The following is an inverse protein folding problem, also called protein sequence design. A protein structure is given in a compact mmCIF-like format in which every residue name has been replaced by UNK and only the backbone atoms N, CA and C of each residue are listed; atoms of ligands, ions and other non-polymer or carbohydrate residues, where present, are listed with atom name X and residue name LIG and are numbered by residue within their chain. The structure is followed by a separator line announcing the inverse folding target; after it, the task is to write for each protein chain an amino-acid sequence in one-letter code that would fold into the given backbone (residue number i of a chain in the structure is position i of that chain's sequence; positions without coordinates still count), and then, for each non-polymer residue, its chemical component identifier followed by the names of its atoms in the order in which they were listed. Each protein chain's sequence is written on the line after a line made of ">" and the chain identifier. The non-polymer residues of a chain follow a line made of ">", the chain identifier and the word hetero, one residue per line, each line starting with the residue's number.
data_IF_125505152904
#
_entry.id   IF_125505152904
#
_cell.length_a   1.000
_cell.length_b   1.000
_cell.length_c   1.000
_cell.angle_alpha   90.00
_cell.angle_beta   90.00
_cell.angle_gamma   90.00
#
_symmetry.space_group_name_H-M   'P 1'
#
loop_
_entity.id
_entity.type
_entity.pdbx_description
1 polymer ?
#
# COMPACT_ATOMS: atom_id res chain seq x y z
N UNK A 1 4.75 -5.16 37.85
CA UNK A 1 4.30 -3.22 38.30
C UNK A 1 4.40 -3.05 39.85
N UNK A 2 5.87 -2.30 40.09
CA UNK A 2 6.25 -1.93 41.26
C UNK A 2 5.19 -1.04 42.12
N UNK A 3 5.59 -0.42 43.49
CA UNK A 3 4.83 0.49 44.13
C UNK A 3 5.33 1.76 43.36
N UNK A 4 4.29 2.75 43.01
CA UNK A 4 4.18 3.88 42.66
C UNK A 4 4.66 4.99 44.02
N UNK A 5 5.45 5.46 44.14
CA UNK A 5 5.71 6.87 45.03
C UNK A 5 4.89 8.36 44.80
N UNK A 6 4.35 8.66 45.97
CA UNK A 6 3.46 9.65 45.95
C UNK A 6 3.92 10.70 45.11
N UNK A 7 3.63 11.57 44.30
CA UNK A 7 4.72 12.54 43.35
C UNK A 7 5.53 12.44 43.07
N UNK A 8 5.67 10.73 42.65
CA UNK A 8 7.27 10.50 42.16
C UNK A 8 7.17 10.72 40.69
N UNK A 9 8.31 10.09 40.12
CA UNK A 9 7.74 10.22 38.07
C UNK A 9 7.07 9.04 38.13
N UNK A 10 6.22 8.86 36.81
CA UNK A 10 5.70 8.32 35.88
C UNK A 10 6.30 6.99 36.10
N UNK A 11 6.40 5.72 36.07
CA UNK A 11 6.83 4.40 35.52
C UNK A 11 6.53 3.52 34.80
N UNK A 12 7.20 3.44 33.90
CA UNK A 12 6.52 2.48 32.64
C UNK A 12 7.28 1.16 32.70
N UNK A 13 5.96 -0.28 32.27
CA UNK A 13 6.71 -1.29 31.74
C UNK A 13 5.91 -1.83 30.59
N UNK A 14 6.67 -2.62 30.28
CA UNK A 14 6.24 -2.94 28.38
C UNK A 14 5.49 -4.29 29.04
N UNK A 15 4.13 -4.84 28.21
CA UNK A 15 3.74 -6.24 28.56
C UNK A 15 2.77 -6.65 27.00
N UNK A 16 3.31 -7.90 26.90
CA UNK A 16 2.37 -8.28 25.62
C UNK A 16 1.55 -9.56 26.56
N UNK A 17 0.48 -9.16 25.04
CA UNK A 17 -0.69 -10.36 25.30
C UNK A 17 -1.27 -10.39 23.98
N UNK A 18 -1.46 -12.22 23.54
CA UNK A 18 -1.79 -12.27 22.44
C UNK A 18 -3.49 -12.73 22.79
N UNK A 19 -3.76 -12.37 21.61
CA UNK A 19 -5.65 -12.17 21.50
C UNK A 19 -5.89 -13.27 19.97
N UNK A 20 -6.75 -13.83 20.61
CA UNK A 20 -7.08 -15.13 19.07
C UNK A 20 -8.51 -14.09 19.02
N UNK A 21 -8.90 -14.16 17.71
CA UNK A 21 -10.18 -13.98 17.43
C UNK A 21 -9.86 -13.63 15.32
N UNK A 22 -11.36 -13.20 14.99
CA UNK A 22 -11.38 -13.28 13.89
C UNK A 22 -11.02 -11.60 13.17
N UNK A 23 -10.55 -11.52 11.83
CA UNK A 23 -10.46 -10.50 11.14
C UNK A 23 -11.86 -9.61 11.17
N UNK A 24 -11.84 -8.19 11.89
CA UNK A 24 -12.91 -7.80 12.64
C UNK A 24 -13.27 -7.68 13.89
N UNK A 25 -12.88 -8.75 14.27
CA UNK A 25 -13.35 -8.99 16.10
C UNK A 25 -12.91 -7.43 16.49
N UNK A 26 -13.68 -6.65 17.56
CA UNK A 26 -13.58 -5.81 18.66
C UNK A 26 -13.24 -6.86 19.72
N UNK A 27 -12.09 -6.52 20.36
CA UNK A 27 -11.99 -7.04 21.64
C UNK A 27 -11.68 -6.04 22.43
N UNK A 28 -11.74 -6.18 23.87
CA UNK A 28 -11.36 -5.18 24.80
C UNK A 28 -9.86 -6.09 25.63
N UNK A 29 -8.59 -5.13 25.91
CA UNK A 29 -7.68 -5.86 27.19
C UNK A 29 -8.70 -5.06 28.40
N UNK A 30 -9.11 -5.42 29.15
CA UNK A 30 -9.31 -5.07 30.60
C UNK A 30 -8.44 -5.29 31.43
N UNK A 31 -7.64 -4.16 31.88
CA UNK A 31 -6.93 -4.26 33.18
C UNK A 31 -7.20 -3.90 34.54
N UNK A 32 -7.61 -5.08 35.52
CA UNK A 32 -8.23 -5.07 36.66
C UNK A 32 -6.57 -4.17 37.65
N UNK A 33 -6.81 -2.35 37.90
CA UNK A 33 -6.14 -1.72 38.47
C UNK A 33 -6.06 -1.75 39.96
N UNK A 34 -5.17 -2.18 40.64
CA UNK A 34 -5.09 -2.29 42.31
C UNK A 34 -4.10 -1.47 42.85
N UNK A 35 -4.32 -1.34 44.29
CA UNK A 35 -3.30 -1.01 45.27
C UNK A 35 -3.35 -1.65 46.27
N UNK A 36 -1.96 -2.28 46.21
CA UNK A 36 -1.71 -3.33 47.30
C UNK A 36 -2.81 -4.50 46.32
N UNK A 37 -3.71 -5.02 47.84
CA UNK A 37 -4.50 -5.73 47.52
C UNK A 37 -5.63 -4.88 47.48
N UNK A 38 -6.27 -3.76 47.20
CA UNK A 38 -7.16 -3.02 46.90
C UNK A 38 -7.25 -2.82 45.55
N UNK A 39 -8.66 -3.27 45.18
CA UNK A 39 -8.99 -3.01 44.00
C UNK A 39 -9.54 -1.50 43.55
N UNK A 40 -8.96 -0.60 42.58
CA UNK A 40 -8.94 0.30 42.17
C UNK A 40 -10.11 0.41 41.21
N UNK A 41 -10.59 0.08 39.96
CA UNK A 41 -11.05 -0.33 39.14
C UNK A 41 -10.79 -1.22 38.31
N UNK A 42 -10.85 -0.57 37.20
CA UNK A 42 -10.38 -1.22 35.41
C UNK A 42 -9.93 -0.20 34.73
N UNK A 43 -9.34 -0.59 33.83
CA UNK A 43 -9.38 0.09 32.60
C UNK A 43 -9.12 -0.70 31.48
N UNK A 44 -9.81 -0.10 30.28
CA UNK A 44 -10.27 -0.75 29.50
C UNK A 44 -9.74 -0.50 27.91
N UNK A 45 -8.97 -1.07 26.94
CA UNK A 45 -8.30 -0.47 25.73
C UNK A 45 -9.24 -1.52 24.54
N UNK A 46 -10.05 -0.95 23.84
CA UNK A 46 -10.75 -1.71 22.69
C UNK A 46 -9.71 -1.80 21.53
N UNK A 47 -9.22 -3.19 20.61
CA UNK A 47 -8.75 -3.12 19.66
C UNK A 47 -9.94 -3.50 18.51
N UNK A 48 -9.08 -3.51 17.35
CA UNK A 48 -10.06 -4.38 16.11
C UNK A 48 -8.80 -4.93 15.30
N UNK A 49 -9.16 -6.88 15.72
CA UNK A 49 -8.37 -8.20 15.52
C UNK A 49 -7.91 -7.78 14.28
N UNK A 50 -7.17 -8.58 13.39
CA UNK A 50 -6.91 -8.95 12.31
C UNK A 50 -6.92 -7.69 11.05
N UNK A 51 -6.75 -7.96 9.56
CA UNK A 51 -6.60 -7.09 8.78
C UNK A 51 -7.31 -7.23 7.46
N UNK A 52 -8.72 -6.52 7.66
CA UNK A 52 -9.46 -5.96 6.06
C UNK A 52 -8.67 -5.56 5.08
N UNK A 53 -8.95 -6.34 3.76
CA UNK A 53 -8.38 -6.36 2.49
C UNK A 53 -9.88 -5.74 1.81
N UNK A 54 -9.92 -4.50 1.48
CA UNK A 54 -10.56 -4.19 -0.05
C UNK A 54 -10.67 -3.42 -0.85
N UNK A 55 -10.81 -3.99 -2.12
CA UNK A 55 -10.55 -3.36 -3.42
C UNK A 55 -11.50 -2.88 -4.37
N UNK A 56 -10.45 -1.18 -4.81
CA UNK A 56 -11.15 -0.60 -5.62
C UNK A 56 -10.74 -0.79 -7.10
N UNK A 57 -11.29 -0.76 -7.86
CA UNK A 57 -10.90 -0.48 -9.16
C UNK A 57 -11.77 0.49 -9.78
N UNK A 58 -10.61 0.76 -11.31
CA UNK A 58 -11.53 1.60 -12.15
C UNK A 58 -12.29 0.26 -13.16
N UNK A 59 -12.85 0.24 -14.11
CA UNK A 59 -13.50 -0.65 -15.09
C UNK A 59 -13.03 -0.28 -16.73
N UNK A 60 -12.82 1.40 -16.45
CA UNK A 60 -12.58 2.08 -18.23
C UNK A 60 -10.90 1.95 -18.56
N UNK A 61 -10.81 1.51 -19.36
CA UNK A 61 -9.45 1.20 -20.18
C UNK A 61 -8.17 2.60 -20.21
N UNK A 62 -7.54 2.22 -19.88
CA UNK A 62 -6.28 3.79 -19.58
C UNK A 62 -5.52 3.41 -20.93
N UNK A 63 -5.97 4.27 -21.82
CA UNK A 63 -5.12 4.64 -23.03
C UNK A 63 -4.07 5.38 -23.45
N UNK A 64 -2.66 4.70 -23.67
CA UNK A 64 -1.66 5.74 -24.25
C UNK A 64 -1.62 5.18 -25.77
N UNK A 65 -2.04 6.53 -26.32
CA UNK A 65 -1.77 6.59 -27.68
C UNK A 65 -1.07 7.90 -27.43
N UNK A 66 0.68 6.93 -28.33
CA UNK A 66 1.63 7.57 -28.61
C UNK A 66 1.51 8.61 -30.10
N UNK A 67 0.44 7.89 -30.85
CA UNK A 67 0.42 8.98 -32.06
C UNK A 67 1.50 9.33 -32.93
N UNK A 68 2.83 8.87 -33.04
CA UNK A 68 3.92 8.75 -33.29
C UNK A 68 4.83 10.13 -32.47
N UNK A 69 3.99 10.60 -31.61
CA UNK A 69 4.95 12.09 -31.06
C UNK A 69 4.63 11.64 -29.58
N UNK A 70 5.95 11.43 -28.74
CA UNK A 70 6.37 11.11 -27.05
C UNK A 70 6.30 12.66 -26.87
N UNK A 71 6.34 13.09 -25.40
CA UNK A 71 5.59 12.13 -24.33
C UNK A 71 3.96 12.43 -24.63
N UNK A 72 3.38 11.24 -24.56
CA UNK A 72 1.93 11.13 -24.26
C UNK A 72 1.13 11.59 -23.54
N UNK A 73 -0.02 11.78 -23.07
CA UNK A 73 -0.55 11.48 -21.79
C UNK A 73 -1.42 10.63 -21.99
N UNK A 74 -1.70 9.83 -20.75
CA UNK A 74 -2.66 8.59 -20.81
C UNK A 74 -4.25 9.22 -20.77
N UNK A 75 -5.08 8.35 -21.33
CA UNK A 75 -6.61 8.70 -21.59
C UNK A 75 -7.66 7.51 -20.99
N UNK A 76 -7.97 8.11 -19.79
CA UNK A 76 -8.17 9.10 -18.87
C UNK A 76 -6.83 9.34 -18.07
N UNK A 77 -6.55 10.33 -17.74
CA UNK A 77 -5.53 11.07 -16.97
C UNK A 77 -5.68 12.30 -16.61
N UNK A 78 -6.07 12.18 -14.77
CA UNK A 78 -5.70 11.02 -13.71
C UNK A 78 -6.79 10.20 -14.02
N UNK A 79 -6.69 8.52 -13.62
CA UNK A 79 -7.60 7.55 -13.72
C UNK A 79 -7.72 7.04 -12.23
N UNK A 80 -8.87 7.83 -11.66
CA UNK A 80 -8.96 8.05 -10.52
C UNK A 80 -10.08 7.10 -9.87
N UNK A 81 -9.73 6.83 -8.89
CA UNK A 81 -10.41 5.62 -8.08
C UNK A 81 -10.51 6.45 -6.89
N UNK A 82 -12.22 6.44 -6.80
CA UNK A 82 -12.55 7.12 -5.46
C UNK A 82 -12.69 5.48 -4.09
N UNK A 83 -12.12 6.13 -3.42
CA UNK A 83 -11.56 5.04 -2.08
C UNK A 83 -12.27 5.72 -0.94
N UNK A 84 -13.40 4.96 -0.09
CA UNK A 84 -14.09 4.87 0.98
C UNK A 84 -14.67 4.14 1.88
N UNK A 85 -14.49 4.43 2.83
CA UNK A 85 -15.64 3.29 3.99
C UNK A 85 -13.96 2.48 4.70
N UNK A 86 -13.05 2.81 4.48
CA UNK A 86 -12.00 2.85 5.66
C UNK A 86 -11.96 2.77 6.90
N UNK A 87 -11.83 2.03 7.84
CA UNK A 87 -11.56 2.56 9.40
C UNK A 87 -10.34 1.79 9.23
N UNK A 88 -9.32 2.48 10.69
CA UNK A 88 -8.54 2.15 11.33
C UNK A 88 -7.26 2.74 11.01
N UNK A 89 -6.05 1.79 10.48
CA UNK A 89 -4.85 2.24 10.32
C UNK A 89 -4.63 1.29 8.83
N UNK A 90 -3.98 2.13 7.50
CA UNK A 90 -3.99 1.30 6.68
C UNK A 90 -2.32 1.55 6.60
N UNK A 91 -2.36 -0.32 6.83
CA UNK A 91 -0.91 -0.87 7.17
C UNK A 91 0.02 -1.38 5.60
N UNK A 92 -1.39 -1.80 4.85
CA UNK A 92 -0.23 -2.26 2.99
C UNK A 92 -1.77 -1.78 2.40
N UNK A 93 -0.67 -1.16 1.04
CA UNK A 93 -1.64 -0.84 -0.12
C UNK A 93 -0.72 -1.62 -0.98
N UNK A 94 -1.46 -2.19 -2.44
CA UNK A 94 -1.11 -2.48 -3.60
C UNK A 94 -1.73 -1.90 -4.34
N UNK A 95 -1.27 -1.68 -5.38
CA UNK A 95 -1.83 -1.33 -7.40
C UNK A 95 -1.58 -2.42 -7.93
N UNK A 96 -2.66 -2.69 -8.68
CA UNK A 96 -2.28 -4.07 -9.67
C UNK A 96 -3.27 -3.25 -11.20
N UNK A 97 -2.11 -3.33 -12.00
CA UNK A 97 -2.44 -2.51 -13.40
C UNK A 97 -2.90 -4.52 -14.13
N UNK A 98 -3.73 -4.25 -14.62
CA UNK A 98 -4.61 -5.14 -15.37
C UNK A 98 -4.64 -5.09 -16.51
N UNK A 99 -4.57 -6.39 -17.42
CA UNK A 99 -5.11 -6.35 -19.06
C UNK A 99 -4.00 -5.45 -19.73
N UNK A 100 -2.70 -5.12 -19.76
CA UNK A 100 -2.20 -4.40 -20.36
C UNK A 100 -1.61 -4.97 -21.73
N UNK A 101 -1.40 -4.48 -22.20
CA UNK A 101 -1.23 -4.61 -23.97
C UNK A 101 -0.62 -3.47 -24.46
N UNK A 102 0.49 -3.48 -24.75
CA UNK A 102 1.23 -2.71 -25.38
C UNK A 102 2.27 -2.84 -26.43
N UNK A 103 1.77 -2.83 -28.11
CA UNK A 103 2.45 -3.00 -28.92
C UNK A 103 3.51 -2.46 -29.66
N UNK A 104 3.81 -1.40 -28.87
CA UNK A 104 5.52 -0.73 -28.28
C UNK A 104 5.93 -1.08 -27.17
N UNK A 105 7.56 -0.76 -27.28
CA UNK A 105 8.67 -1.07 -26.23
C UNK A 105 7.86 -0.57 -24.54
N UNK A 106 7.61 -1.25 -23.70
CA UNK A 106 6.93 -1.02 -22.42
C UNK A 106 7.96 0.01 -21.40
N UNK A 107 9.45 -0.23 -21.88
CA UNK A 107 9.69 0.79 -21.65
C UNK A 107 9.69 2.20 -20.95
N UNK A 108 8.59 2.39 -22.30
CA UNK A 108 8.23 3.86 -22.62
C UNK A 108 6.61 4.00 -21.80
N UNK A 109 6.40 3.64 -20.84
CA UNK A 109 5.47 3.95 -20.04
C UNK A 109 5.71 4.14 -18.64
N UNK A 110 5.30 4.93 -18.45
CA UNK A 110 5.61 5.54 -16.67
C UNK A 110 4.32 6.16 -16.35
N UNK A 111 4.57 5.46 -14.82
CA UNK A 111 3.29 5.29 -13.87
C UNK A 111 3.59 5.90 -12.79
N UNK A 112 2.21 6.69 -12.14
CA UNK A 112 2.72 7.63 -10.97
C UNK A 112 1.35 7.51 -9.79
N UNK A 113 1.67 6.70 -8.71
CA UNK A 113 0.49 6.90 -8.09
C UNK A 113 0.42 8.29 -7.17
N UNK A 114 -0.57 9.28 -7.40
CA UNK A 114 -1.13 10.10 -6.64
C UNK A 114 -1.79 9.73 -5.59
N UNK A 115 -1.30 10.18 -4.32
CA UNK A 115 -1.70 10.22 -2.86
C UNK A 115 -2.31 11.43 -2.27
N UNK A 116 -3.83 11.43 -1.96
CA UNK A 116 -4.16 12.55 -1.58
C UNK A 116 -3.39 13.32 -0.49
N UNK A 117 -3.06 12.85 0.34
CA UNK A 117 -2.30 13.37 1.86
C UNK A 117 -1.14 12.85 1.94
N UNK A 118 -0.21 12.14 1.24
CA UNK A 118 1.23 11.50 1.47
C UNK A 118 1.67 11.62 -0.21
N UNK A 119 3.15 11.34 0.13
CA UNK A 119 4.17 11.54 -1.02
C UNK A 119 3.62 10.86 -2.51
N UNK A 120 3.77 11.07 -3.59
CA UNK A 120 3.41 10.30 -4.44
C UNK A 120 4.54 9.05 -4.88
N UNK A 121 3.99 7.85 -5.34
CA UNK A 121 4.75 6.79 -5.64
C UNK A 121 4.90 6.25 -7.10
N UNK A 122 6.05 6.90 -7.57
CA UNK A 122 6.57 5.85 -8.87
C UNK A 122 6.27 4.73 -9.05
N UNK A 123 5.36 3.87 -9.77
CA UNK A 123 5.54 2.23 -10.10
C UNK A 123 5.92 1.96 -10.82
N UNK A 124 6.21 2.59 -11.95
CA UNK A 124 7.05 2.33 -13.08
C UNK A 124 7.99 3.28 -13.65
N UNK A 125 8.99 2.86 -13.67
CA UNK A 125 9.62 3.86 -15.21
C UNK A 125 11.24 3.53 -15.71
N UNK A 126 11.01 3.00 -17.15
CA UNK A 126 12.18 2.57 -18.04
C UNK A 126 11.91 1.25 -17.39
N UNK A 127 10.94 0.37 -17.73
CA UNK A 127 10.91 -1.05 -17.52
C UNK A 127 10.29 -2.04 -18.33
N UNK A 128 10.70 -2.92 -18.81
CA UNK A 128 9.89 -4.10 -19.68
C UNK A 128 10.82 -4.05 -21.24
N UNK A 129 11.98 -2.91 -21.40
CA UNK A 129 12.44 -3.40 -22.66
C UNK A 129 11.76 -2.81 -23.84
N UNK A 130 12.25 -3.78 -24.73
CA UNK A 130 11.73 -3.39 -26.11
C UNK A 130 10.47 -4.78 -26.83
N UNK A 131 10.48 -5.77 -26.17
CA UNK A 131 9.42 -7.01 -26.39
C UNK A 131 8.26 -6.22 -25.81
N UNK A 132 7.53 -6.65 -26.51
CA UNK A 132 5.55 -6.18 -26.57
C UNK A 132 4.93 -7.30 -25.63
N UNK A 133 4.19 -6.55 -24.85
CA UNK A 133 3.65 -7.48 -23.97
C UNK A 133 1.71 -7.34 -24.38
N UNK A 134 1.41 -8.38 -23.96
CA UNK A 134 0.42 -8.63 -24.30
C UNK A 134 -0.91 -9.15 -23.08
N UNK A 135 -2.19 -9.17 -22.49
CA UNK A 135 -2.39 -9.49 -21.09
C UNK A 135 -1.82 -9.66 -19.93
N UNK A 136 -0.92 -9.04 -19.68
CA UNK A 136 0.22 -8.59 -18.97
C UNK A 136 -0.68 -7.84 -17.18
N UNK A 137 -0.63 -9.15 -16.13
CA UNK A 137 -1.12 -8.15 -15.26
C UNK A 137 -0.25 -8.08 -13.96
N UNK A 138 0.29 -7.05 -13.68
CA UNK A 138 1.66 -6.32 -12.46
C UNK A 138 0.91 -6.16 -11.10
N UNK A 139 0.82 -6.86 -10.46
CA UNK A 139 0.80 -6.02 -8.82
C UNK A 139 2.02 -5.25 -8.33
N UNK A 140 1.76 -4.27 -7.95
CA UNK A 140 2.84 -3.19 -7.42
C UNK A 140 2.78 -3.48 -5.59
N UNK A 141 3.58 -4.45 -4.92
CA UNK A 141 3.85 -4.06 -3.20
C UNK A 141 5.03 -4.01 -2.57
N UNK A 142 5.40 -3.38 -2.18
CA UNK A 142 6.45 -2.58 -1.16
C UNK A 142 7.40 -3.80 -1.12
N UNK A 143 7.15 -4.90 -0.35
CA UNK A 143 7.51 -5.97 -0.16
C UNK A 143 7.97 -7.26 -0.89
N UNK A 144 7.76 -6.82 -2.05
CA UNK A 144 7.82 -7.70 -3.06
C UNK A 144 9.45 -8.14 -3.12
N UNK A 145 9.72 -9.46 -3.63
CA UNK A 145 10.82 -9.61 -3.65
C UNK A 145 11.69 -9.26 -5.15
N UNK A 146 10.92 -8.94 -6.30
CA UNK A 146 11.15 -8.99 -7.79
C UNK A 146 10.77 -7.30 -7.92
N UNK A 147 11.91 -7.06 -8.59
CA UNK A 147 11.74 -5.75 -9.29
C UNK A 147 11.15 -6.15 -10.80
N UNK A 148 10.41 -4.81 -11.49
CA UNK A 148 10.57 -4.77 -13.08
C UNK A 148 11.97 -4.99 -13.85
N UNK A 149 11.63 -5.76 -14.58
CA UNK A 149 13.02 -6.00 -15.45
C UNK A 149 13.56 -5.08 -15.79
N UNK A 150 14.51 -4.44 -16.27
CA UNK A 150 14.84 -3.22 -17.04
C UNK A 150 14.94 -3.36 -18.62
N UNK A 151 15.81 -4.84 -18.83
CA UNK A 151 15.73 -4.84 -20.55
C UNK A 151 14.48 -6.48 -20.64
N UNK A 152 14.35 -6.89 -19.86
CA UNK A 152 13.29 -8.68 -20.74
C UNK A 152 11.76 -8.16 -20.51
N UNK A 153 11.28 -8.51 -21.02
CA UNK A 153 9.93 -8.61 -21.38
C UNK A 153 9.45 -8.60 -19.74
N UNK A 154 8.10 -8.01 -19.67
CA UNK A 154 7.76 -7.78 -18.00
C UNK A 154 6.72 -8.82 -18.24
N UNK A 155 6.55 -10.35 -17.11
CA UNK A 155 5.43 -10.74 -17.25
C UNK A 155 3.97 -10.62 -15.84
N UNK A 156 3.31 -11.44 -16.24
CA UNK A 156 2.54 -11.07 -15.25
C UNK A 156 3.26 -11.59 -13.47
N UNK A 157 2.78 -10.70 -12.39
CA UNK A 157 3.01 -11.17 -11.08
C UNK A 157 2.88 -9.87 -10.32
N UNK A 158 4.13 -9.94 -9.07
CA UNK A 158 3.79 -9.16 -8.00
C UNK A 158 5.41 -8.72 -8.21
N UNK A 159 5.77 -7.52 -8.22
CA UNK A 159 6.75 -6.86 -8.07
C UNK A 159 7.21 -5.56 -7.23
N UNK A 160 7.74 -5.11 -6.84
CA UNK A 160 7.75 -3.61 -6.15
C UNK A 160 7.94 -2.54 -7.26
N UNK A 161 7.34 -1.33 -6.64
CA UNK A 161 7.74 0.05 -7.27
C UNK A 161 9.12 0.17 -8.14
N UNK A 162 9.34 0.24 -9.51
CA UNK A 162 10.78 0.27 -10.30
C UNK A 162 11.04 1.16 -11.08
N UNK A 163 11.83 2.21 -10.19
CA UNK A 163 12.66 2.98 -11.40
C UNK A 163 14.10 2.23 -11.86
N UNK A 164 14.07 2.02 -13.13
CA UNK A 164 15.40 1.26 -13.66
C UNK A 164 16.53 2.71 -14.50
N UNK A 165 16.19 3.70 -14.94
CA UNK A 165 16.98 4.65 -15.07
C UNK A 165 16.48 6.19 -15.23
N UNK A 166 17.60 7.04 -14.51
CA UNK A 166 17.38 8.38 -15.15
C UNK A 166 17.07 8.86 -16.12
N UNK A 167 16.42 9.93 -16.65
CA UNK A 167 16.11 11.12 -15.91
C UNK A 167 14.87 10.08 -14.85
N UNK A 168 14.18 10.97 -13.92
CA UNK A 168 12.53 10.52 -13.30
C UNK A 168 11.80 11.32 -14.37
N UNK A 169 10.85 10.76 -14.62
CA UNK A 169 9.14 11.18 -15.99
C UNK A 169 9.10 12.53 -15.16
N UNK A 170 8.58 13.44 -15.87
CA UNK A 170 7.82 14.43 -15.35
C UNK A 170 6.15 13.79 -15.76
N UNK A 171 5.26 14.16 -14.45
CA UNK A 171 4.12 14.06 -14.80
C UNK A 171 3.34 15.58 -15.21
N UNK A 172 2.14 15.71 -16.45
CA UNK A 172 1.05 16.72 -16.02
C UNK A 172 0.72 17.22 -14.60
#
# INVERSE_FOLDING_TARGET
>A
YGPLDYLGHAVSMPFTFTATGTNGAQIAATFNLYDGTNHIGMAEFGYILGVTTTVWSNTGSILIDTGGNAPAVAAPYPSIINVSGLNGVIVKSTVTLTNMNFSSPPKDVEALLVAPNQPDTLLMSHAGGYSNIANVTITFDDAAANSLPRTNVITSGVYRPTTNAPPSPVFP
#
